data_IF_976101522904
#
_entry.id   IF_976101522904
#
_cell.length_a   1.000
_cell.length_b   1.000
_cell.length_c   1.000
_cell.angle_alpha   90.00
_cell.angle_beta   90.00
_cell.angle_gamma   90.00
#
_symmetry.space_group_name_H-M   'P 1'
#
loop_
_entity.id
_entity.type
_entity.pdbx_description
1 polymer ?
#
# COMPACT_ATOMS: atom_id res chain seq x y z
N UNK A 1 3.04 -13.38 -31.41
CA UNK A 1 2.69 -12.81 -30.05
C UNK A 1 3.69 -13.48 -29.19
N UNK A 2 4.83 -12.47 -28.40
CA UNK A 2 5.34 -13.05 -27.23
C UNK A 2 5.24 -12.88 -26.21
N UNK A 3 4.14 -13.84 -25.68
CA UNK A 3 3.37 -14.04 -24.60
C UNK A 3 4.84 -14.62 -23.33
N UNK A 4 5.93 -13.40 -23.08
CA UNK A 4 6.72 -13.58 -21.62
C UNK A 4 5.52 -13.70 -20.77
N UNK A 5 5.57 -14.69 -20.14
CA UNK A 5 5.04 -15.60 -18.96
C UNK A 5 5.30 -14.10 -17.56
N UNK A 6 4.23 -12.92 -16.96
CA UNK A 6 3.87 -12.02 -16.42
C UNK A 6 4.63 -12.92 -15.10
N UNK A 7 5.72 -13.44 -14.48
CA UNK A 7 5.94 -13.69 -13.69
C UNK A 7 5.29 -12.73 -11.96
N UNK A 8 4.32 -12.95 -11.37
CA UNK A 8 4.31 -11.74 -10.49
C UNK A 8 4.90 -11.99 -9.04
N UNK A 9 5.30 -11.35 -9.12
CA UNK A 9 6.03 -11.10 -7.32
C UNK A 9 4.89 -11.20 -6.02
N UNK A 10 5.64 -12.02 -5.12
CA UNK A 10 5.19 -11.73 -3.76
C UNK A 10 4.80 -10.48 -3.37
N UNK A 11 3.50 -10.28 -2.64
CA UNK A 11 3.39 -9.08 -1.52
C UNK A 11 4.90 -8.60 -0.68
N UNK A 12 5.38 -8.26 -0.30
CA UNK A 12 6.26 -8.09 0.57
C UNK A 12 5.78 -8.02 2.00
N UNK A 13 6.43 -8.31 3.23
CA UNK A 13 5.23 -8.41 4.45
C UNK A 13 5.43 -7.19 4.84
N UNK A 14 6.55 -6.11 4.32
CA UNK A 14 6.69 -5.14 5.16
C UNK A 14 6.73 -3.84 3.58
N UNK A 15 6.04 -1.91 3.98
CA UNK A 15 6.34 -1.71 2.70
C UNK A 15 6.75 -0.45 3.37
N UNK A 16 7.12 0.91 3.23
CA UNK A 16 7.10 2.51 3.57
C UNK A 16 6.16 2.90 2.44
N UNK A 17 5.89 3.86 3.15
CA UNK A 17 4.76 4.83 2.23
C UNK A 17 5.18 5.12 0.76
N UNK A 18 6.56 5.19 0.76
CA UNK A 18 7.01 5.70 -0.84
C UNK A 18 6.84 4.56 -1.63
N UNK A 19 6.97 3.40 -1.10
CA UNK A 19 6.83 1.78 -1.77
C UNK A 19 5.67 2.15 -2.29
N UNK A 20 4.73 1.91 -1.61
CA UNK A 20 3.32 1.70 -1.93
C UNK A 20 2.43 2.55 -2.41
N UNK A 21 2.73 4.45 -2.66
CA UNK A 21 2.76 5.06 -3.09
C UNK A 21 3.21 4.52 -4.97
N UNK A 22 4.30 4.37 -4.97
CA UNK A 22 4.52 3.68 -6.24
C UNK A 22 4.16 2.60 -6.79
N UNK A 23 3.73 1.44 -6.06
CA UNK A 23 3.07 0.57 -6.42
C UNK A 23 1.10 0.87 -6.90
N UNK A 24 1.06 1.55 -6.62
CA UNK A 24 -0.55 2.24 -6.93
C UNK A 24 -0.49 3.68 -7.40
N UNK A 25 0.12 4.00 -7.75
CA UNK A 25 0.68 5.51 -8.68
C UNK A 25 0.26 5.01 -9.94
N UNK A 26 0.02 3.74 -10.64
CA UNK A 26 0.26 2.99 -11.86
C UNK A 26 -1.77 3.02 -11.70
N UNK A 27 -2.07 2.84 -10.77
CA UNK A 27 -3.83 2.10 -10.88
C UNK A 27 -4.42 3.41 -10.86
N UNK A 28 -5.93 3.50 -10.94
CA UNK A 28 -6.74 4.41 -11.18
C UNK A 28 -6.91 5.59 -9.88
N UNK A 29 -6.36 5.32 -9.06
CA UNK A 29 -5.98 5.78 -7.96
C UNK A 29 -5.15 7.28 -7.82
N UNK A 30 -6.02 8.33 -6.73
CA UNK A 30 -4.74 9.83 -6.80
C UNK A 30 -3.94 9.41 -5.61
N UNK A 31 -3.08 10.37 -5.79
CA UNK A 31 -1.80 10.08 -4.91
C UNK A 31 -2.35 10.33 -3.53
N UNK A 32 -3.10 11.77 -3.43
CA UNK A 32 -4.07 12.10 -2.46
C UNK A 32 -4.59 10.99 -1.19
N UNK A 33 -5.76 9.94 -2.20
CA UNK A 33 -6.26 9.03 -1.93
C UNK A 33 -5.34 8.24 -1.19
N UNK A 34 -4.26 7.75 -2.09
CA UNK A 34 -3.26 6.62 -0.90
C UNK A 34 -2.62 6.94 0.52
N UNK A 35 -2.54 8.34 0.31
CA UNK A 35 -1.92 9.03 1.08
C UNK A 35 -2.91 9.07 2.59
N UNK A 36 -4.26 9.54 2.54
CA UNK A 36 -5.49 10.09 3.50
C UNK A 36 -5.25 8.69 3.78
N UNK A 37 -5.20 7.19 2.90
CA UNK A 37 -5.83 5.83 3.95
C UNK A 37 -4.69 5.47 4.35
N UNK A 38 -3.50 5.27 3.71
CA UNK A 38 -2.26 5.08 4.06
C UNK A 38 -2.21 5.49 6.41
N UNK A 39 -2.60 6.95 6.16
CA UNK A 39 -2.57 7.54 7.25
C UNK A 39 -3.72 7.14 8.14
N UNK A 40 -4.74 6.57 7.73
CA UNK A 40 -5.84 5.90 8.24
C UNK A 40 -5.52 5.44 9.30
N UNK A 41 -5.03 4.21 8.28
CA UNK A 41 -4.83 2.37 8.55
C UNK A 41 -3.93 2.85 9.77
N UNK A 42 -2.96 3.50 9.44
CA UNK A 42 -1.73 3.62 10.59
C UNK A 42 -2.63 4.12 11.90
N UNK A 43 -3.06 5.36 11.51
CA UNK A 43 -4.02 5.94 12.83
C UNK A 43 -5.35 5.19 13.70
N UNK A 44 -5.72 3.86 12.63
CA UNK A 44 -6.58 3.23 13.38
C UNK A 44 -5.93 2.21 14.45
N UNK A 45 -4.77 1.04 13.24
CA UNK A 45 -4.25 0.41 13.98
C UNK A 45 -3.09 0.61 14.87
N UNK A 46 -2.79 2.04 15.08
CA UNK A 46 -1.98 2.16 16.43
C UNK A 46 -2.35 2.98 17.23
N UNK A 47 -3.66 3.21 17.15
CA UNK A 47 -4.59 4.02 18.16
C UNK A 47 -3.81 5.46 18.19
N UNK A 48 -3.48 5.87 17.18
CA UNK A 48 -2.50 7.51 16.75
C UNK A 48 -3.65 8.66 16.22
N UNK A 49 -3.82 9.66 16.72
CA UNK A 49 -3.71 11.11 16.45
C UNK A 49 -3.40 10.85 14.53
N UNK A 50 -4.70 11.03 13.69
CA UNK A 50 -4.07 11.14 12.14
C UNK A 50 -2.64 12.05 11.60
N UNK A 51 -2.85 13.23 12.35
CA UNK A 51 -1.40 14.08 12.49
C UNK A 51 -0.38 13.69 12.80
N UNK A 52 -0.24 12.69 13.56
CA UNK A 52 0.71 11.81 14.12
C UNK A 52 1.41 10.71 12.74
N UNK A 53 0.14 10.13 12.64
CA UNK A 53 0.26 8.81 11.49
C UNK A 53 0.91 9.46 10.13
N UNK A 54 0.83 11.03 10.21
CA UNK A 54 1.30 11.27 8.46
C UNK A 54 3.01 11.13 8.61
N UNK A 55 3.57 11.08 10.06
CA UNK A 55 4.83 11.26 9.77
C UNK A 55 5.66 10.04 10.03
N UNK A 56 4.66 8.81 9.79
CA UNK A 56 5.08 7.28 10.35
C UNK A 56 5.46 7.14 8.87
N UNK A 57 7.03 6.51 8.77
CA UNK A 57 7.34 6.39 7.23
C UNK A 57 6.82 4.70 6.81
N UNK A 58 6.99 3.74 7.94
CA UNK A 58 6.96 2.73 7.77
C UNK A 58 5.99 2.13 7.80
N UNK A 59 5.41 0.71 7.61
CA UNK A 59 4.07 0.35 7.31
C UNK A 59 4.48 -0.95 8.01
N UNK A 60 3.52 -1.86 8.54
CA UNK A 60 3.60 -3.30 9.48
C UNK A 60 2.92 -3.95 8.28
N UNK A 61 3.21 -5.12 8.22
CA UNK A 61 2.31 -6.60 7.79
C UNK A 61 0.79 -6.28 7.89
N UNK A 62 -0.01 -6.02 8.82
CA UNK A 62 -1.06 -5.72 9.08
C UNK A 62 -1.76 -4.71 8.59
N UNK A 63 -0.98 -3.66 8.50
CA UNK A 63 -1.26 -2.03 8.06
C UNK A 63 -1.40 -2.51 6.64
N UNK A 64 -0.07 -2.92 5.90
CA UNK A 64 -0.03 -3.36 4.70
C UNK A 64 -1.43 -4.43 3.48
N UNK A 65 -1.42 -5.26 4.61
CA UNK A 65 -2.76 -6.31 4.40
C UNK A 65 -4.30 -5.53 4.58
N UNK A 66 -4.25 -4.54 5.38
CA UNK A 66 -5.35 -3.69 5.58
C UNK A 66 -5.41 -2.82 3.76
N UNK A 67 -4.67 -2.25 3.82
CA UNK A 67 -4.72 -1.56 2.04
C UNK A 67 -4.77 -2.00 1.36
N UNK A 68 -4.22 -3.48 1.27
CA UNK A 68 -4.67 -3.83 0.07
C UNK A 68 -5.66 -4.69 -0.15
N UNK A 69 -6.25 -5.30 0.69
CA UNK A 69 -8.03 -5.12 1.27
C UNK A 69 -8.68 -4.28 0.48
N UNK A 70 -8.59 -2.83 1.10
CA UNK A 70 -9.13 -1.82 0.50
C UNK A 70 -9.07 -0.98 -0.73
N UNK A 71 -7.52 -1.54 -1.79
CA UNK A 71 -7.50 -0.54 -2.70
C UNK A 71 -7.01 -2.15 -4.35
N UNK A 72 -7.40 -3.19 -3.48
CA UNK A 72 -6.95 -4.77 -4.41
C UNK A 72 -5.38 -4.27 -4.50
N UNK A 73 -4.85 -6.02 -5.23
CA UNK A 73 -3.35 -6.26 -5.15
C UNK A 73 -3.09 -5.44 -6.25
N UNK A 74 -1.76 -4.75 -6.05
CA UNK A 74 -1.12 -3.80 -6.74
C UNK A 74 -0.92 -4.88 -8.39
N UNK A 75 -0.88 -4.44 -9.51
CA UNK A 75 -0.85 -4.25 -10.52
C UNK A 75 1.05 -5.41 -10.72
N UNK A 76 1.19 -6.67 -10.82
CA UNK A 76 2.51 -7.36 -11.13
C UNK A 76 2.83 -7.79 -9.35
N UNK A 77 1.52 -8.38 -8.82
CA UNK A 77 2.06 -8.59 -7.64
C UNK A 77 0.56 -9.72 -7.12
N UNK A 78 1.78 -10.48 -6.21
CA UNK A 78 0.07 -11.83 -5.79
C UNK A 78 0.37 -11.86 -4.28
N UNK A 79 -0.82 -12.33 -3.97
CA UNK A 79 -1.26 -12.37 -2.44
C UNK A 79 -0.51 -13.76 -1.99
#
# INVERSE_FOLDING_TARGET
MDTREITLKPLPQCATKAELMNWYLKSNYTADMIRKSINQIIADTRGLPIDKAKFVKNIRAKELTLFVKEFDVPVGYKL
#
